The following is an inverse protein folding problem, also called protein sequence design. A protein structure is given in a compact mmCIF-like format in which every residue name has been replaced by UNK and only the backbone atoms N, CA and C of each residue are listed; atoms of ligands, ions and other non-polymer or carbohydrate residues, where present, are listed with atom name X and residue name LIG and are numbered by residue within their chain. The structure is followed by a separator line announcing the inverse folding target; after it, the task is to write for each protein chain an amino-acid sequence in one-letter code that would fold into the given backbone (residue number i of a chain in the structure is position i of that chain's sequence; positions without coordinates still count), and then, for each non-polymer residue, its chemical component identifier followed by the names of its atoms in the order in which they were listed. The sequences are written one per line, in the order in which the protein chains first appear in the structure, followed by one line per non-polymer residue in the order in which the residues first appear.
data_IF_097865806739
#
_entry.id   IF_097865806739
#
_cell.length_a   1.000
_cell.length_b   1.000
_cell.length_c   1.000
_cell.angle_alpha   90.00
_cell.angle_beta   90.00
_cell.angle_gamma   90.00
#
_symmetry.space_group_name_H-M   'P 1'
#
loop_
_entity.id
_entity.type
_entity.pdbx_description
1 polymer ?
#
# COMPACT_ATOMS: atom_id res chain seq x y z
N UNK A 1 4.74 -22.36 -1.58
CA UNK A 1 5.32 -21.20 -2.00
C UNK A 1 6.89 -21.47 -2.04
N UNK A 2 7.38 -21.84 -3.30
CA UNK A 2 8.91 -22.09 -3.70
C UNK A 2 9.76 -21.11 -4.63
N UNK A 3 10.71 -21.23 -3.95
CA UNK A 3 11.78 -20.56 -4.62
C UNK A 3 12.56 -21.09 -5.50
N UNK A 4 12.18 -20.56 -6.88
CA UNK A 4 13.37 -20.39 -7.98
C UNK A 4 14.65 -20.03 -7.76
N UNK A 5 15.64 -20.26 -7.86
CA UNK A 5 17.28 -19.96 -7.15
C UNK A 5 16.78 -17.97 -8.28
N UNK A 6 17.12 -16.94 -7.57
CA UNK A 6 17.39 -15.61 -7.63
C UNK A 6 18.29 -15.05 -8.22
N UNK A 7 18.69 -14.89 -9.94
CA UNK A 7 20.03 -14.18 -10.46
C UNK A 7 20.05 -12.66 -10.14
N UNK A 8 18.70 -12.78 -9.74
CA UNK A 8 18.97 -10.63 -9.16
C UNK A 8 19.51 -10.17 -8.18
N UNK A 9 20.13 -9.13 -8.88
CA UNK A 9 20.56 -8.35 -7.67
C UNK A 9 20.07 -7.78 -6.06
N UNK A 10 20.22 -8.49 -5.68
CA UNK A 10 18.98 -7.76 -3.89
C UNK A 10 19.67 -6.22 -3.64
N UNK A 11 20.69 -6.06 -4.09
CA UNK A 11 21.46 -4.58 -3.84
C UNK A 11 21.17 -3.35 -4.63
N UNK A 12 20.51 -3.65 -5.76
CA UNK A 12 20.05 -2.83 -6.90
C UNK A 12 19.52 -1.49 -6.37
N UNK A 13 20.17 -0.73 -6.87
CA UNK A 13 20.02 0.79 -6.41
C UNK A 13 18.97 1.15 -6.99
N UNK A 14 17.69 1.80 -6.54
CA UNK A 14 16.41 2.21 -6.94
C UNK A 14 16.56 3.96 -7.13
N UNK A 15 17.00 4.00 -8.27
CA UNK A 15 17.44 5.56 -8.97
C UNK A 15 16.46 6.66 -9.02
N UNK A 16 14.92 6.39 -8.65
CA UNK A 16 14.05 6.98 -9.22
C UNK A 16 13.31 7.44 -8.17
N UNK A 17 13.49 7.50 -6.77
CA UNK A 17 12.67 7.13 -5.81
C UNK A 17 11.52 8.01 -5.48
N UNK A 18 11.65 9.92 -5.75
CA UNK A 18 10.91 10.70 -6.01
C UNK A 18 9.29 10.49 -6.53
N UNK A 19 10.21 9.45 -7.95
CA UNK A 19 8.74 9.08 -8.74
C UNK A 19 7.85 8.08 -8.39
N UNK A 20 8.63 7.18 -7.91
CA UNK A 20 7.97 6.04 -7.07
C UNK A 20 7.18 5.93 -6.11
N UNK A 21 7.86 7.11 -5.21
CA UNK A 21 6.56 7.75 -4.36
C UNK A 21 4.98 7.53 -4.53
N UNK A 22 4.39 7.88 -5.49
CA UNK A 22 3.15 8.17 -6.45
C UNK A 22 2.55 6.94 -6.69
N UNK A 23 3.58 6.44 -7.48
CA UNK A 23 3.37 5.46 -8.40
C UNK A 23 3.28 3.69 -7.94
N UNK A 24 2.63 3.30 -7.13
CA UNK A 24 2.86 2.23 -6.45
C UNK A 24 3.19 0.80 -7.61
N UNK A 25 2.49 1.27 -8.90
CA UNK A 25 2.99 0.26 -9.66
C UNK A 25 4.42 -0.10 -10.43
N UNK A 26 4.28 1.33 -10.25
CA UNK A 26 5.98 1.09 -10.69
C UNK A 26 6.90 0.90 -9.80
N UNK A 27 6.63 1.19 -8.25
CA UNK A 27 7.73 0.68 -7.00
C UNK A 27 7.24 -0.86 -7.08
N UNK A 28 6.52 -1.32 -6.98
CA UNK A 28 6.19 -2.69 -7.07
C UNK A 28 7.26 -3.82 -7.87
N UNK A 29 6.86 -3.13 -9.49
CA UNK A 29 8.18 -3.47 -10.44
C UNK A 29 9.05 -3.54 -10.01
N UNK A 30 9.71 -2.25 -9.78
CA UNK A 30 11.07 -2.05 -9.54
C UNK A 30 11.81 -2.69 -8.53
N UNK A 31 11.19 -3.36 -7.40
CA UNK A 31 11.67 -3.77 -5.86
C UNK A 31 10.72 -5.40 -6.22
N UNK A 32 10.68 -5.92 -7.13
CA UNK A 32 10.31 -7.08 -7.59
C UNK A 32 11.39 -7.62 -8.53
N UNK A 33 11.57 -8.75 -8.60
CA UNK A 33 12.93 -10.24 -8.96
C UNK A 33 12.44 -10.24 -10.37
N UNK A 34 13.41 -9.41 -11.53
CA UNK A 34 13.32 -9.46 -12.91
C UNK A 34 12.18 -8.40 -13.45
N UNK A 35 11.96 -7.82 -12.46
CA UNK A 35 10.58 -6.28 -13.04
C UNK A 35 9.35 -7.08 -13.15
N UNK A 36 9.13 -8.06 -12.38
CA UNK A 36 8.18 -9.06 -12.58
C UNK A 36 7.09 -8.53 -11.51
N UNK A 37 5.85 -8.07 -12.01
CA UNK A 37 4.73 -7.72 -11.56
C UNK A 37 3.69 -7.55 -11.64
N UNK A 38 2.61 -8.51 -11.31
CA UNK A 38 1.16 -9.24 -11.63
C UNK A 38 0.40 -8.32 -11.11
N UNK A 39 -0.61 -7.28 -11.38
CA UNK A 39 -1.35 -7.04 -10.92
C UNK A 39 -2.92 -7.58 -10.85
N UNK A 40 -3.35 -7.80 -9.60
CA UNK A 40 -4.91 -8.12 -9.99
C UNK A 40 -5.94 -7.02 -9.61
N UNK A 41 -7.39 -7.02 -10.47
CA UNK A 41 -8.22 -6.15 -10.99
C UNK A 41 -7.65 -4.98 -11.05
N UNK A 42 -6.58 -4.93 -11.78
CA UNK A 42 -5.85 -3.07 -12.86
C UNK A 42 -6.90 -2.36 -12.68
N UNK A 43 -7.93 -2.36 -13.42
CA UNK A 43 -9.07 -1.18 -14.08
C UNK A 43 -9.95 -1.13 -12.46
N UNK A 44 -9.74 -1.53 -11.65
CA UNK A 44 -11.14 -1.54 -10.23
C UNK A 44 -10.15 -0.94 -9.36
N UNK A 45 -10.59 0.31 -8.79
CA UNK A 45 -10.07 0.82 -7.89
C UNK A 45 -8.34 1.27 -7.64
N UNK A 46 -8.40 2.23 -8.96
CA UNK A 46 -6.71 2.20 -9.41
C UNK A 46 -6.04 3.18 -7.85
N UNK A 47 -6.81 3.74 -7.03
CA UNK A 47 -5.98 4.58 -6.43
C UNK A 47 -5.37 2.99 -4.68
N UNK A 48 -6.33 2.13 -5.40
CA UNK A 48 -5.39 0.66 -4.61
C UNK A 48 -4.86 -0.26 -5.54
N UNK A 49 -3.85 -0.45 -5.54
CA UNK A 49 -2.97 -1.68 -5.70
C UNK A 49 -2.95 -2.34 -4.94
N UNK A 50 -3.32 -3.82 -6.20
CA UNK A 50 -2.87 -4.92 -5.29
C UNK A 50 -2.67 -6.34 -6.39
N UNK A 51 -1.77 -6.65 -6.06
CA UNK A 51 -1.25 -7.98 -6.92
C UNK A 51 0.39 -8.94 -6.57
N UNK A 52 1.15 -10.05 -7.10
CA UNK A 52 2.14 -10.49 -6.64
C UNK A 52 3.39 -10.12 -7.29
N UNK A 53 4.18 -10.14 -6.44
CA UNK A 53 5.94 -9.56 -6.95
C UNK A 53 6.37 -11.11 -6.65
N UNK A 54 7.65 -11.04 -6.68
CA UNK A 54 8.92 -12.25 -6.37
C UNK A 54 10.04 -10.83 -5.58
N UNK A 55 10.41 -11.97 -4.34
CA UNK A 55 11.78 -11.29 -3.90
C UNK A 55 12.29 -12.28 -3.29
N UNK A 56 13.66 -12.25 -3.79
CA UNK A 56 14.01 -13.76 -3.92
C UNK A 56 13.90 -14.90 -4.32
N UNK A 57 13.04 -14.81 -5.30
CA UNK A 57 12.12 -16.13 -5.56
C UNK A 57 11.04 -16.13 -5.31
N UNK A 58 10.59 -16.01 -3.97
CA UNK A 58 9.96 -16.32 -2.94
C UNK A 58 8.32 -15.16 -3.85
N UNK A 59 7.22 -15.79 -3.95
CA UNK A 59 5.97 -14.87 -4.18
C UNK A 59 5.75 -14.51 -2.63
N UNK A 60 5.68 -12.98 -3.35
CA UNK A 60 4.80 -12.07 -2.17
C UNK A 60 3.92 -11.26 -2.79
N UNK A 61 2.40 -11.11 -2.16
CA UNK A 61 1.43 -10.30 -2.19
C UNK A 61 1.56 -9.17 -1.79
N UNK A 62 1.34 -8.39 -2.96
CA UNK A 62 1.56 -6.54 -2.83
C UNK A 62 0.21 -6.03 -2.62
N UNK A 63 0.16 -5.17 -1.60
CA UNK A 63 -1.29 -4.14 -1.40
C UNK A 63 -0.23 -2.64 -1.00
N UNK A 64 -0.73 -1.79 -1.79
CA UNK A 64 -0.06 -0.65 -1.92
C UNK A 64 -0.94 0.88 -2.31
N UNK A 65 -1.11 1.55 -1.65
CA UNK A 65 -1.84 3.11 -1.91
C UNK A 65 -1.04 3.29 -2.95
N UNK A 66 -1.38 3.96 -4.44
CA UNK A 66 -1.24 4.83 -5.57
C UNK A 66 -2.04 6.14 -5.77
N UNK A 67 -1.37 7.01 -5.83
CA UNK A 67 -1.67 8.55 -6.10
C UNK A 67 -1.76 8.95 -7.18
N UNK A 68 -0.53 8.22 -8.19
CA UNK A 68 -0.19 8.50 -9.10
C UNK A 68 -0.30 7.24 -10.30
N UNK A 69 -0.53 7.62 -11.39
CA UNK A 69 -0.05 6.36 -12.63
C UNK A 69 0.26 6.99 -13.44
N UNK A 70 1.58 6.73 -13.80
CA UNK A 70 2.51 7.09 -15.25
C UNK A 70 2.27 5.97 -16.60
N UNK A 71 2.01 6.75 -17.37
CA UNK A 71 2.27 6.44 -18.17
C UNK A 71 3.59 5.68 -19.22
N UNK A 72 3.28 5.03 -20.57
CA UNK A 72 4.89 4.27 -20.84
C UNK A 72 5.99 5.79 -21.13
N UNK A 73 5.32 7.14 -21.29
CA UNK A 73 6.57 7.79 -21.41
C UNK A 73 6.72 8.50 -20.48
N UNK A 74 6.83 8.22 -19.11
CA UNK A 74 6.31 8.42 -17.94
C UNK A 74 5.55 9.83 -17.33
N UNK A 75 5.16 10.49 -18.39
CA UNK A 75 4.18 11.37 -17.79
C UNK A 75 3.11 10.69 -16.91
N UNK A 76 2.55 11.51 -16.30
CA UNK A 76 1.08 11.23 -14.79
C UNK A 76 0.05 11.23 -16.08
N UNK A 77 -0.80 10.05 -16.04
CA UNK A 77 -1.87 10.05 -17.11
C UNK A 77 -3.14 10.25 -15.67
N UNK A 78 -3.02 9.35 -14.72
CA UNK A 78 -3.98 9.47 -13.21
C UNK A 78 -3.52 10.26 -12.24
N UNK A 79 -4.03 10.91 -11.21
CA UNK A 79 -4.03 11.12 -10.01
C UNK A 79 -4.58 11.17 -9.29
N UNK A 80 -4.75 10.54 -7.82
CA UNK A 80 -5.69 9.93 -6.86
C UNK A 80 -5.11 10.91 -5.53
N UNK A 81 -6.21 11.04 -4.76
CA UNK A 81 -5.76 11.51 -3.69
C UNK A 81 -5.35 10.50 -2.70
N UNK A 82 -3.92 10.74 -1.55
CA UNK A 82 -3.76 9.72 -0.86
C UNK A 82 -4.53 9.17 0.66
N UNK A 83 -5.57 9.11 -0.10
CA UNK A 83 -6.81 8.69 0.91
C UNK A 83 -7.66 7.21 0.55
N UNK A 84 -8.01 6.73 1.79
CA UNK A 84 -8.82 5.36 1.48
C UNK A 84 -10.29 5.58 0.99
N UNK A 85 -10.60 4.46 0.19
CA UNK A 85 -12.04 4.64 -0.71
C UNK A 85 -12.37 3.41 0.10
N UNK A 86 -13.79 3.48 -0.35
CA UNK A 86 -14.74 2.14 -0.06
C UNK A 86 -14.17 0.93 -0.82
N UNK A 87 -13.70 1.19 -2.10
CA UNK A 87 -13.64 0.16 -3.21
C UNK A 87 -12.15 -0.19 -2.74
N UNK A 88 -11.35 0.62 -2.52
CA UNK A 88 -9.84 0.25 -2.18
C UNK A 88 -10.09 -0.73 -1.02
N UNK A 89 -10.54 -0.37 -0.05
CA UNK A 89 -10.73 -1.06 1.35
C UNK A 89 -11.32 -2.57 0.93
N UNK A 90 -12.33 -2.65 0.14
CA UNK A 90 -13.00 -3.56 -0.32
C UNK A 90 -11.73 -4.46 -1.02
N UNK A 91 -11.29 -4.01 -2.17
CA UNK A 91 -10.27 -5.04 -3.14
C UNK A 91 -8.43 -5.16 -2.39
N UNK A 92 -8.53 -4.74 -1.09
CA UNK A 92 -7.28 -5.03 -0.65
C UNK A 92 -7.83 -5.98 0.30
N UNK A 93 -9.17 -6.03 1.04
CA UNK A 93 -9.86 -6.99 2.04
C UNK A 93 -9.76 -8.17 1.23
N UNK A 94 -9.85 -8.37 0.57
CA UNK A 94 -10.36 -9.74 -0.36
C UNK A 94 -9.13 -9.85 -0.82
N UNK A 95 -8.09 -9.55 -1.16
CA UNK A 95 -6.88 -9.56 -1.90
C UNK A 95 -5.79 -10.52 -0.82
N UNK A 96 -5.85 -9.75 0.65
CA UNK A 96 -5.36 -9.89 1.91
C UNK A 96 -5.66 -11.57 2.65
N UNK A 97 -6.74 -11.84 2.07
CA UNK A 97 -7.77 -13.05 3.05
C UNK A 97 -7.20 -14.12 1.93
N UNK A 98 -7.16 -13.78 0.39
CA UNK A 98 -6.57 -14.72 -0.54
C UNK A 98 -5.51 -15.31 -0.44
N UNK A 99 -4.75 -14.29 0.07
CA UNK A 99 -3.02 -14.16 0.62
C UNK A 99 -3.03 -14.79 1.75
N UNK A 100 -3.33 -15.13 2.80
CA UNK A 100 -3.63 -15.65 3.93
C UNK A 100 -4.01 -17.23 3.47
N UNK A 101 -5.08 -17.35 2.87
CA UNK A 101 -5.55 -18.49 2.64
C UNK A 101 -4.77 -19.75 1.82
N UNK A 102 -3.69 -19.06 1.33
CA UNK A 102 -2.19 -19.84 0.38
C UNK A 102 -1.37 -19.54 1.08
N UNK A 103 -1.10 -19.18 2.58
CA UNK A 103 -0.03 -18.81 2.92
C UNK A 103 1.37 -17.63 1.83
N UNK A 104 0.83 -16.90 1.65
CA UNK A 104 1.38 -16.00 0.74
C UNK A 104 1.51 -14.76 1.65
N UNK A 105 2.80 -14.43 2.16
CA UNK A 105 3.39 -13.48 2.58
C UNK A 105 2.50 -12.19 2.15
N UNK A 106 2.41 -10.88 3.06
CA UNK A 106 1.73 -9.81 2.38
C UNK A 106 2.93 -8.94 3.12
N UNK A 107 2.94 -7.45 1.40
CA UNK A 107 3.46 -6.32 1.83
C UNK A 107 2.95 -5.83 1.24
N UNK A 108 2.19 -4.65 2.74
CA UNK A 108 2.16 -3.18 2.33
C UNK A 108 2.94 -2.04 2.14
N UNK A 109 2.37 -1.51 1.53
CA UNK A 109 3.24 0.29 1.07
C UNK A 109 1.84 1.37 1.29
N UNK A 110 2.55 1.78 2.10
CA UNK A 110 1.57 2.70 2.98
C UNK A 110 2.10 4.29 2.36
N UNK A 111 1.15 5.25 1.94
CA UNK A 111 0.99 6.25 1.35
C UNK A 111 -0.74 6.70 1.63
N UNK A 112 -0.90 7.54 2.50
CA UNK A 112 -1.63 7.55 2.89
C UNK A 112 -2.39 8.95 4.15
N UNK A 113 -3.17 10.00 3.77
CA UNK A 113 -3.21 10.96 4.63
C UNK A 113 -4.44 10.91 5.26
N UNK A 114 -5.51 10.21 4.73
CA UNK A 114 -6.77 10.01 5.20
C UNK A 114 -7.77 9.08 4.78
N UNK A 115 -9.25 9.69 5.06
CA UNK A 115 -10.26 9.22 4.05
C UNK A 115 -11.02 9.85 2.95
N UNK A 116 -10.96 9.40 1.90
CA UNK A 116 -12.29 10.28 1.08
C UNK A 116 -13.33 10.56 1.59
N UNK A 117 -13.40 12.12 1.63
CA UNK A 117 -14.88 12.61 2.42
C UNK A 117 -15.97 12.61 1.35
N UNK A 118 -16.96 11.56 0.74
CA UNK A 118 -17.78 11.79 -0.44
C UNK A 118 -18.57 10.46 0.38
N UNK A 119 -20.58 11.44 -0.26
CA UNK A 119 -21.65 10.74 -0.02
C UNK A 119 -21.56 8.94 0.21
N UNK A 120 -20.47 8.56 -0.96
CA UNK A 120 -20.85 7.46 -0.27
C UNK A 120 -19.49 6.60 0.19
N UNK A 121 -18.73 7.52 0.74
CA UNK A 121 -17.83 6.99 1.80
C UNK A 121 -18.78 6.97 3.23
N UNK A 122 -19.75 8.28 3.54
CA UNK A 122 -19.97 8.19 4.73
C UNK A 122 -21.35 7.43 5.08
N UNK A 123 -21.39 6.38 3.70
CA UNK A 123 -22.72 5.30 3.97
C UNK A 123 -21.46 4.02 3.77
N UNK A 124 -20.74 3.71 3.80
CA UNK A 124 -19.44 2.41 3.09
C UNK A 124 -18.40 2.25 3.80
N UNK A 125 -17.70 3.39 4.42
CA UNK A 125 -16.43 3.34 4.20
C UNK A 125 -16.08 3.33 5.78
N UNK A 126 -17.22 2.82 7.01
CA UNK A 126 -16.41 2.33 8.19
C UNK A 126 -16.53 0.75 8.06
N UNK A 127 -17.56 0.57 6.98
CA UNK A 127 -17.80 -1.20 7.11
C UNK A 127 -16.70 -1.75 5.86
N UNK A 128 -16.10 -1.44 5.11
CA UNK A 128 -14.70 -1.51 4.37
C UNK A 128 -13.52 -1.55 5.10
N UNK A 129 -13.44 -0.32 5.84
CA UNK A 129 -12.62 -0.09 6.98
C UNK A 129 -12.24 -1.48 7.95
N UNK A 130 -13.50 -1.34 8.42
CA UNK A 130 -13.46 -2.77 9.38
C UNK A 130 -13.51 -4.07 8.64
N UNK A 131 -13.63 -4.40 7.50
CA UNK A 131 -12.99 -5.34 7.01
C UNK A 131 -11.65 -5.58 6.72
N UNK A 132 -10.98 -4.56 6.36
CA UNK A 132 -9.64 -4.45 5.62
C UNK A 132 -8.58 -4.64 7.25
N UNK A 133 -9.17 -3.63 8.23
CA UNK A 133 -8.83 -4.07 9.32
C UNK A 133 -8.57 -5.37 10.08
N UNK A 134 -9.76 -6.10 9.93
CA UNK A 134 -10.03 -7.23 10.10
C UNK A 134 -9.45 -8.08 9.32
N UNK A 135 -9.18 -8.02 7.77
CA UNK A 135 -8.09 -9.12 7.06
C UNK A 135 -6.91 -9.11 7.33
N UNK A 136 -6.25 -7.87 7.85
CA UNK A 136 -5.10 -7.44 8.31
C UNK A 136 -4.64 -8.05 9.54
N UNK A 137 -5.65 -8.19 10.94
CA UNK A 137 -5.06 -8.57 11.86
C UNK A 137 -5.51 -9.75 12.24
N UNK A 138 -6.25 -10.93 11.26
CA UNK A 138 -6.52 -12.02 11.62
C UNK A 138 -5.85 -12.81 10.70
N UNK A 139 -5.45 -12.13 9.72
CA UNK A 139 -4.25 -12.83 8.84
C UNK A 139 -2.92 -13.80 10.12
N UNK A 140 -2.62 -14.44 9.48
CA UNK A 140 -1.61 -15.84 10.15
C UNK A 140 -0.15 -15.72 9.24
N UNK A 141 -0.48 -15.23 7.95
CA UNK A 141 0.90 -15.44 6.86
C UNK A 141 1.79 -13.59 7.19
N UNK A 142 2.63 -13.84 7.28
CA UNK A 142 3.81 -12.68 7.63
C UNK A 142 3.59 -11.39 6.91
N UNK A 143 3.44 -10.55 7.51
CA UNK A 143 3.13 -9.27 7.40
C UNK A 143 3.96 -8.34 7.07
N UNK A 144 4.50 -7.60 6.23
CA UNK A 144 5.34 -6.47 6.32
C UNK A 144 4.79 -5.38 5.82
N UNK A 145 5.03 -3.57 6.60
CA UNK A 145 4.69 -2.59 6.34
C UNK A 145 5.96 -1.70 5.37
N UNK A 146 5.87 -1.13 4.22
CA UNK A 146 6.59 0.22 3.68
C UNK A 146 5.82 0.89 3.95
N UNK A 147 6.52 2.29 5.16
CA UNK A 147 6.30 3.48 4.84
C UNK A 147 6.80 4.07 3.31
N UNK A 148 6.26 4.29 2.36
CA UNK A 148 6.75 5.11 1.82
C UNK A 148 6.51 6.56 1.01
N UNK A 149 5.17 7.36 1.44
CA UNK A 149 5.09 8.68 1.75
C UNK A 149 4.28 8.78 2.86
N UNK A 150 3.36 9.29 3.04
CA UNK A 150 2.79 10.56 4.20
C UNK A 150 1.92 8.95 4.73
N UNK A 151 1.88 8.87 5.72
CA UNK A 151 1.54 7.87 6.79
C UNK A 151 1.22 8.86 8.23
N UNK A 152 -0.79 9.17 7.96
CA UNK A 152 -0.85 10.20 9.16
C UNK A 152 -2.41 9.36 9.69
N UNK A 153 -2.78 9.59 10.72
CA UNK A 153 -3.65 8.96 11.57
C UNK A 153 -4.30 7.60 11.65
N UNK A 154 -5.63 7.55 11.97
CA UNK A 154 -6.13 6.35 11.85
C UNK A 154 -5.79 5.56 10.17
N UNK A 155 -6.12 6.24 8.87
CA UNK A 155 -5.56 5.86 7.99
C UNK A 155 -4.23 5.07 7.76
N UNK A 156 -3.10 5.25 8.93
CA UNK A 156 -2.51 4.63 8.41
C UNK A 156 -2.34 3.80 9.44
N UNK A 157 -3.20 3.42 10.57
CA UNK A 157 -3.35 2.50 11.12
C UNK A 157 -3.95 1.41 10.83
N UNK A 158 -4.99 1.22 9.55
CA UNK A 158 -5.36 0.77 9.35
C UNK A 158 -4.68 0.09 7.75
N UNK A 159 -3.88 0.84 7.49
CA UNK A 159 -2.75 0.01 6.21
C UNK A 159 -1.85 -0.66 6.69
N UNK A 160 -1.62 -1.56 7.64
CA UNK A 160 -0.89 -2.87 7.96
C UNK A 160 -0.09 -2.14 9.02
N UNK A 161 -0.30 -1.05 10.14
CA UNK A 161 0.58 -0.73 11.28
C UNK A 161 0.89 -1.67 12.11
N UNK A 162 1.78 -1.60 12.87
CA UNK A 162 2.52 -2.44 14.03
C UNK A 162 1.29 -2.41 15.19
N UNK A 163 0.26 -1.72 15.15
CA UNK A 163 -0.79 -1.85 16.06
C UNK A 163 -1.64 -2.86 15.42
N UNK A 164 -2.02 -2.96 14.72
CA UNK A 164 -2.84 -3.90 13.99
C UNK A 164 -2.33 -5.45 13.55
N UNK A 165 -1.18 -5.57 13.99
CA UNK A 165 -0.41 -7.14 14.02
C UNK A 165 0.68 -6.99 12.86
N UNK A 166 1.54 -5.51 11.86
CA UNK A 166 2.52 -5.95 11.29
C UNK A 166 3.68 -6.53 11.91
N UNK A 167 4.24 -7.67 11.09
CA UNK A 167 5.58 -8.14 11.95
C UNK A 167 6.68 -7.11 12.01
N UNK A 168 7.14 -6.36 10.95
CA UNK A 168 7.86 -5.75 10.68
C UNK A 168 7.28 -4.30 9.97
N UNK A 169 7.95 -3.25 10.51
CA UNK A 169 7.01 -1.81 9.40
C UNK A 169 8.99 -1.29 9.38
N UNK A 170 8.79 -0.30 8.20
CA UNK A 170 10.04 0.67 7.72
C UNK A 170 9.48 1.65 7.41
N UNK A 171 10.37 2.33 7.34
CA UNK A 171 9.90 3.89 6.77
C UNK A 171 11.24 4.53 5.63
N UNK A 172 10.78 4.87 4.80
CA UNK A 172 11.57 5.63 3.67
C UNK A 172 12.21 6.65 4.55
N UNK A 173 13.07 7.25 4.35
CA UNK A 173 13.32 8.33 4.46
C UNK A 173 12.55 9.35 4.11
N UNK A 174 12.90 10.67 4.63
CA UNK A 174 11.80 11.71 4.30
C UNK A 174 10.08 11.25 4.44
N UNK A 175 9.67 10.36 4.83
CA UNK A 175 8.69 9.79 5.09
C UNK A 175 8.11 10.81 6.47
N UNK A 176 6.65 10.92 6.44
CA UNK A 176 5.89 11.82 7.51
C UNK A 176 5.23 11.01 8.02
N UNK A 177 5.28 10.93 9.31
CA UNK A 177 4.17 9.93 10.25
C UNK A 177 4.23 10.77 11.29
N UNK A 178 2.48 10.80 11.35
CA UNK A 178 1.74 11.75 12.67
C UNK A 178 0.50 11.24 12.87
N UNK A 179 -0.07 11.80 13.49
CA UNK A 179 -1.27 12.05 14.27
C UNK A 179 -2.22 12.77 12.83
N UNK A 180 -1.46 13.95 12.64
CA UNK A 180 -2.46 14.52 11.57
C UNK A 180 -1.32 15.60 11.18
N UNK A 181 -1.74 15.74 9.19
CA UNK A 181 -0.57 16.21 8.52
C UNK A 181 -0.34 18.10 9.75
N UNK A 182 0.64 18.41 9.40
CA UNK A 182 1.57 19.80 9.87
C UNK A 182 0.12 20.73 9.55
N UNK A 183 -0.63 20.97 8.39
CA UNK A 183 -1.29 22.19 7.76
C UNK A 183 -2.39 22.10 8.85
N UNK A 184 -2.97 21.51 9.80
CA UNK A 184 -4.35 21.09 10.36
C UNK A 184 -3.74 21.05 11.79
N UNK A 185 -2.69 20.49 12.14
CA UNK A 185 -2.15 21.33 13.69
C UNK A 185 -1.92 22.79 13.64
N UNK A 186 -1.76 23.41 12.96
CA UNK A 186 -1.84 24.81 13.01
C UNK A 186 -3.24 25.54 13.04
N UNK A 187 -3.80 24.83 12.66
CA UNK A 187 -5.31 25.34 12.62
C UNK A 187 -5.87 24.69 14.05
N UNK A 188 -5.92 23.51 14.46
CA UNK A 188 -6.83 23.31 15.96
C UNK A 188 -6.28 23.89 16.74
N UNK A 189 -4.74 24.62 16.57
CA UNK A 189 -4.21 25.59 17.87
C UNK A 189 -4.72 26.97 17.98
N UNK A 190 -5.33 27.79 17.11
CA UNK A 190 -5.42 28.98 17.11
C UNK A 190 -7.15 29.11 17.17
N UNK A 191 -8.13 27.97 18.41
CA UNK A 191 -8.97 28.57 18.89
C UNK A 191 -9.11 28.23 20.18
#
# INVERSE_FOLDING_TARGET
VYTEECEDDLNRACASMDVMKGDARYLLSEISDGHAFFETKADYAKNMVTGFIKLNGMTVGAVANCTEIHDEEGKTAETFEAALTVKGCEKASEFIRFCDAFEIPVLSITNVTGFKACMCAEKGLAKALAHMTSAFASATCPKVNLIAGDAFGSAYVTMNSKSIGADLVYAWPETKIGMMAVSYTHLSCRR
#
